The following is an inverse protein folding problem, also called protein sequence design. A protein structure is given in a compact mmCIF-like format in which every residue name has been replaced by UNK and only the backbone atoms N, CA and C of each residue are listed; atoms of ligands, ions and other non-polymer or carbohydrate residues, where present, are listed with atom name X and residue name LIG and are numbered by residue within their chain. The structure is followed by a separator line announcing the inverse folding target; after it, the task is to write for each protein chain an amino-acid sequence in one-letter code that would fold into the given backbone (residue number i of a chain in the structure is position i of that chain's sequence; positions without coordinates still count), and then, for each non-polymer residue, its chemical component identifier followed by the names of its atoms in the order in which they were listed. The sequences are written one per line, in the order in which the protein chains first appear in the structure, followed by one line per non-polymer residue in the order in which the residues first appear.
data_IF_356984367440
#
_entry.id   IF_356984367440
#
_cell.length_a   1.000
_cell.length_b   1.000
_cell.length_c   1.000
_cell.angle_alpha   90.00
_cell.angle_beta   90.00
_cell.angle_gamma   90.00
#
_symmetry.space_group_name_H-M   'P 1'
#
loop_
_entity.id
_entity.type
_entity.pdbx_description
1 polymer ?
#
# COMPACT_ATOMS: atom_id res chain seq x y z
N UNK A 1 -36.59 -49.96 -0.34
CA UNK A 1 -37.82 -49.43 -1.06
C UNK A 1 -36.91 -48.10 -2.01
N UNK A 2 -36.81 -48.39 -2.69
CA UNK A 2 -37.96 -48.20 -4.34
C UNK A 2 -38.23 -46.32 -4.23
N UNK A 3 -37.70 -45.69 -5.10
CA UNK A 3 -36.87 -45.26 -6.68
C UNK A 3 -36.93 -43.99 -7.02
N UNK A 4 -35.88 -43.61 -8.14
CA UNK A 4 -35.32 -43.86 -8.89
C UNK A 4 -34.19 -43.26 -9.14
N UNK A 5 -33.30 -43.01 -10.50
CA UNK A 5 -32.61 -42.07 -11.40
C UNK A 5 -33.29 -42.44 -12.66
N UNK A 6 -33.63 -41.00 -13.70
CA UNK A 6 -33.02 -41.63 -15.19
C UNK A 6 -31.72 -40.43 -15.09
N UNK A 7 -31.31 -41.05 -16.62
CA UNK A 7 -30.28 -40.15 -17.32
C UNK A 7 -31.03 -38.80 -18.09
N UNK A 8 -30.00 -37.68 -18.79
CA UNK A 8 -29.43 -37.51 -19.73
C UNK A 8 -28.64 -37.11 -19.95
N UNK A 9 -27.92 -37.12 -21.43
CA UNK A 9 -26.47 -36.89 -22.20
C UNK A 9 -26.32 -36.24 -23.18
N UNK A 10 -25.60 -36.09 -23.76
CA UNK A 10 -25.17 -35.43 -24.71
C UNK A 10 -25.29 -33.71 -24.65
N UNK A 11 -24.17 -33.04 -25.31
CA UNK A 11 -24.11 -32.16 -26.59
C UNK A 11 -22.56 -32.14 -26.27
N UNK A 12 -21.60 -32.19 -26.94
CA UNK A 12 -20.09 -31.44 -27.38
C UNK A 12 -20.74 -30.46 -28.53
N UNK A 13 -20.26 -29.27 -29.12
CA UNK A 13 -19.76 -28.30 -29.88
C UNK A 13 -19.26 -27.20 -29.80
N UNK A 14 -18.14 -27.45 -30.41
CA UNK A 14 -16.98 -26.88 -30.38
C UNK A 14 -17.48 -25.63 -31.70
N UNK A 15 -17.66 -24.84 -31.50
CA UNK A 15 -17.74 -23.27 -32.35
C UNK A 15 -16.55 -22.36 -32.43
N UNK A 16 -15.77 -22.27 -32.80
CA UNK A 16 -14.86 -20.96 -33.56
C UNK A 16 -15.61 -19.95 -34.16
N UNK A 17 -15.38 -18.83 -33.95
CA UNK A 17 -15.42 -17.93 -35.27
C UNK A 17 -15.15 -16.22 -34.69
N UNK A 18 -14.97 -15.41 -35.58
CA UNK A 18 -14.76 -14.11 -35.28
C UNK A 18 -13.76 -13.18 -34.49
N UNK A 19 -12.47 -13.03 -35.35
CA UNK A 19 -12.43 -11.58 -35.21
C UNK A 19 -12.29 -10.94 -36.75
N UNK A 20 -13.00 -9.61 -36.99
CA UNK A 20 -12.97 -9.41 -38.10
C UNK A 20 -11.25 -7.86 -38.88
N UNK A 21 -10.48 -8.82 -39.65
CA UNK A 21 -9.30 -7.54 -39.98
C UNK A 21 -10.04 -6.47 -40.61
N UNK A 22 -9.50 -5.26 -40.01
CA UNK A 22 -10.04 -4.22 -40.34
C UNK A 22 -8.75 -2.87 -39.39
N UNK A 23 -7.62 -3.17 -39.52
CA UNK A 23 -6.68 -2.29 -38.52
C UNK A 23 -5.79 -1.60 -39.77
N UNK A 24 -5.74 -0.10 -39.31
CA UNK A 24 -5.34 0.70 -41.05
C UNK A 24 -4.15 0.44 -40.84
N UNK A 25 -3.35 -0.01 -42.01
CA UNK A 25 -2.24 0.11 -42.91
C UNK A 25 -2.09 1.43 -42.76
N UNK A 26 -1.15 1.97 -41.61
CA UNK A 26 -0.46 3.36 -41.85
C UNK A 26 0.84 3.03 -42.29
N UNK A 27 0.59 3.74 -43.74
CA UNK A 27 2.28 3.66 -44.39
C UNK A 27 3.58 4.31 -43.81
N UNK A 28 4.56 3.88 -42.62
CA UNK A 28 5.05 4.20 -42.13
C UNK A 28 6.09 4.49 -43.10
N UNK A 29 6.08 5.33 -43.42
CA UNK A 29 7.31 5.55 -44.53
C UNK A 29 8.71 5.47 -43.84
N UNK A 30 9.57 4.76 -44.89
CA UNK A 30 10.86 4.54 -44.11
C UNK A 30 11.97 5.45 -43.95
N UNK A 31 11.68 6.55 -42.96
CA UNK A 31 12.92 7.68 -42.96
C UNK A 31 13.93 7.07 -42.45
N UNK A 32 14.88 6.66 -42.83
CA UNK A 32 16.44 6.30 -42.57
C UNK A 32 16.96 7.11 -42.84
N UNK A 33 17.17 7.83 -41.21
CA UNK A 33 18.02 8.80 -41.04
C UNK A 33 18.37 8.93 -39.60
N UNK A 34 19.53 7.89 -39.59
CA UNK A 34 19.95 7.47 -38.01
C UNK A 34 19.15 6.37 -37.55
N UNK A 35 20.26 5.29 -37.07
CA UNK A 35 19.85 4.26 -36.13
C UNK A 35 20.54 4.60 -34.98
N UNK A 36 19.62 5.56 -34.26
CA UNK A 36 19.96 6.18 -32.88
C UNK A 36 19.70 5.28 -31.84
N UNK A 37 20.74 5.23 -30.97
CA UNK A 37 21.05 3.82 -29.83
C UNK A 37 20.09 3.53 -29.24
N UNK A 38 18.78 3.87 -29.42
CA UNK A 38 17.36 4.44 -28.17
C UNK A 38 17.29 2.31 -28.36
N UNK A 39 17.16 1.64 -28.98
CA UNK A 39 17.38 0.52 -28.54
C UNK A 39 18.72 -0.54 -28.13
N UNK A 40 19.77 0.42 -27.84
CA UNK A 40 20.74 -0.29 -26.94
C UNK A 40 20.66 0.28 -25.83
N UNK A 41 20.40 1.69 -25.67
CA UNK A 41 20.23 2.36 -24.54
C UNK A 41 19.01 1.63 -23.71
N UNK A 42 17.86 1.63 -24.17
CA UNK A 42 17.09 0.51 -23.33
C UNK A 42 17.72 -1.14 -22.89
N UNK A 43 18.26 -1.45 -24.09
CA UNK A 43 18.83 -2.90 -23.79
C UNK A 43 19.94 -2.80 -22.45
N UNK A 44 21.31 -1.95 -22.31
CA UNK A 44 21.74 -1.25 -21.30
C UNK A 44 21.27 -1.24 -20.32
N UNK A 45 19.83 -0.41 -20.24
CA UNK A 45 19.75 0.05 -18.96
C UNK A 45 18.97 -0.70 -18.62
N UNK A 46 18.31 -2.21 -19.26
CA UNK A 46 17.41 -2.97 -18.25
C UNK A 46 18.30 -4.31 -18.08
N UNK A 47 19.76 -4.34 -18.70
CA UNK A 47 20.85 -4.92 -18.33
C UNK A 47 21.19 -4.76 -17.03
N UNK A 48 21.20 -3.02 -16.71
CA UNK A 48 21.66 -2.33 -15.39
C UNK A 48 20.74 -2.81 -14.77
N UNK A 49 19.18 -2.53 -14.64
CA UNK A 49 17.95 -3.17 -13.69
C UNK A 49 18.14 -4.48 -13.47
N UNK A 50 18.39 -5.40 -14.36
CA UNK A 50 18.60 -6.73 -13.97
C UNK A 50 19.23 -7.52 -13.15
N UNK A 51 20.42 -6.41 -12.54
CA UNK A 51 21.60 -6.97 -11.79
C UNK A 51 21.30 -6.12 -10.69
N UNK A 52 21.18 -5.07 -11.06
CA UNK A 52 20.62 -4.19 -9.53
C UNK A 52 19.20 -4.26 -8.94
N UNK A 53 18.22 -4.72 -9.46
CA UNK A 53 17.18 -4.78 -8.85
C UNK A 53 16.60 -5.96 -7.76
N UNK A 54 17.38 -6.74 -6.99
CA UNK A 54 17.61 -7.46 -5.69
C UNK A 54 17.47 -7.07 -4.71
N UNK A 55 16.19 -7.04 -4.42
CA UNK A 55 15.24 -6.50 -3.03
C UNK A 55 16.04 -7.12 -1.98
N UNK A 56 17.41 -8.07 -2.07
CA UNK A 56 17.47 -9.22 -1.27
C UNK A 56 16.54 -10.65 -1.23
N UNK A 57 16.76 -11.23 -0.11
CA UNK A 57 15.53 -12.04 0.14
C UNK A 57 14.13 -11.65 0.80
N UNK A 58 13.40 -12.07 -0.07
CA UNK A 58 11.89 -11.13 0.63
C UNK A 58 11.83 -12.48 2.00
N UNK A 59 11.71 -11.68 3.40
CA UNK A 59 12.26 -12.03 4.60
C UNK A 59 11.61 -11.26 5.35
N UNK A 60 11.06 -11.34 6.93
CA UNK A 60 10.80 -10.71 7.77
C UNK A 60 11.28 -9.51 8.04
N UNK A 61 10.81 -8.52 8.23
CA UNK A 61 11.34 -7.45 8.44
C UNK A 61 11.65 -6.89 9.99
N UNK A 62 12.80 -6.37 9.81
CA UNK A 62 12.63 -5.85 11.48
C UNK A 62 12.66 -4.95 11.50
N UNK A 63 12.48 -4.10 13.27
CA UNK A 63 12.26 -3.07 13.56
C UNK A 63 13.37 -1.67 12.93
N UNK A 64 12.17 -0.17 12.57
CA UNK A 64 13.29 0.27 12.27
C UNK A 64 13.78 1.39 13.50
N UNK A 65 14.74 1.46 13.55
CA UNK A 65 15.24 2.50 14.64
C UNK A 65 14.51 3.95 14.86
N UNK A 66 14.18 4.35 13.14
CA UNK A 66 13.89 5.94 13.84
C UNK A 66 12.15 5.98 13.66
N UNK A 67 11.55 4.79 13.65
CA UNK A 67 10.45 4.96 14.82
C UNK A 67 9.97 4.20 16.09
N UNK A 68 11.50 3.76 16.76
CA UNK A 68 11.37 3.27 18.40
C UNK A 68 10.38 4.91 18.79
N UNK A 69 10.52 5.95 18.63
CA UNK A 69 10.24 7.18 19.19
C UNK A 69 8.98 7.79 18.48
N UNK A 70 8.12 7.06 17.99
CA UNK A 70 6.51 7.12 17.58
C UNK A 70 5.92 6.89 18.62
N UNK A 71 4.55 7.66 18.72
CA UNK A 71 3.58 7.21 19.28
C UNK A 71 2.81 5.81 18.99
N UNK A 72 2.75 5.19 20.48
CA UNK A 72 2.20 3.72 20.19
C UNK A 72 0.43 3.78 20.11
N UNK A 73 0.50 2.84 19.61
CA UNK A 73 -0.94 2.30 19.72
C UNK A 73 -1.04 0.46 19.65
N UNK A 74 -2.48 0.33 20.66
CA UNK A 74 -2.37 -1.03 21.06
C UNK A 74 -4.02 -1.45 20.57
N UNK A 75 -3.97 -2.71 20.10
CA UNK A 75 -5.33 -3.42 19.58
C UNK A 75 -5.66 -4.86 19.31
N UNK A 76 -6.47 -4.55 17.70
CA UNK A 76 -6.48 -5.81 17.34
C UNK A 76 -6.90 -5.85 16.26
N UNK A 77 -6.07 -7.05 15.33
CA UNK A 77 -6.57 -7.50 13.73
C UNK A 77 -7.44 -8.72 13.98
N UNK A 78 -9.03 -8.94 13.75
CA UNK A 78 -9.77 -10.21 13.98
C UNK A 78 -9.16 -10.46 15.31
N UNK A 79 -8.50 -11.38 15.49
CA UNK A 79 -8.34 -12.34 17.14
C UNK A 79 -6.96 -11.48 17.15
N UNK A 80 -5.96 -11.33 16.55
CA UNK A 80 -4.60 -11.20 16.77
C UNK A 80 -4.42 -10.12 17.62
N UNK A 81 -3.66 -9.83 18.55
CA UNK A 81 -3.62 -8.66 18.76
C UNK A 81 -2.09 -8.21 18.56
N UNK A 82 -2.45 -6.63 18.10
CA UNK A 82 -1.25 -5.52 17.56
C UNK A 82 -0.45 -4.76 18.47
N UNK A 83 0.62 -4.09 18.23
CA UNK A 83 1.23 -2.81 18.77
C UNK A 83 1.82 -2.62 17.47
N UNK A 84 1.42 -1.16 16.95
CA UNK A 84 1.79 0.28 16.30
C UNK A 84 2.56 0.67 16.53
N UNK A 85 3.43 1.45 16.33
CA UNK A 85 4.40 2.41 16.16
C UNK A 85 3.97 3.46 15.14
N UNK A 86 2.83 4.51 15.04
CA UNK A 86 2.57 5.01 13.72
C UNK A 86 2.82 6.83 14.25
N UNK A 87 3.04 7.40 13.05
CA UNK A 87 3.07 9.14 13.08
C UNK A 87 2.54 9.35 12.22
N UNK A 88 2.97 11.06 11.89
CA UNK A 88 2.81 11.62 10.60
C UNK A 88 4.29 11.54 10.10
N UNK A 89 3.76 11.75 8.53
CA UNK A 89 5.08 11.43 7.60
C UNK A 89 5.81 13.06 7.42
N UNK A 90 6.73 13.44 7.29
CA UNK A 90 7.85 14.24 7.71
C UNK A 90 7.86 15.24 6.54
N UNK A 91 7.70 14.70 5.34
CA UNK A 91 7.96 15.47 4.36
C UNK A 91 6.32 15.51 3.69
N UNK A 92 5.32 14.68 3.58
CA UNK A 92 3.77 14.64 3.43
C UNK A 92 3.03 15.23 3.97
N UNK A 93 2.16 15.91 4.11
CA UNK A 93 1.12 16.37 4.90
C UNK A 93 -0.14 15.18 5.01
N UNK A 94 -0.91 15.20 5.76
CA UNK A 94 -1.98 14.31 6.21
C UNK A 94 -1.53 12.69 5.96
N UNK A 95 -0.33 12.34 5.52
CA UNK A 95 -0.13 11.42 5.51
C UNK A 95 0.84 10.82 6.97
N UNK A 96 0.80 9.60 6.79
CA UNK A 96 1.28 8.46 8.65
C UNK A 96 1.97 7.49 7.65
N UNK A 97 3.13 7.32 8.51
CA UNK A 97 4.31 6.27 8.43
C UNK A 97 4.41 5.40 10.09
N UNK A 98 4.48 4.01 9.89
CA UNK A 98 5.02 3.69 11.04
C UNK A 98 5.63 2.05 10.37
N UNK A 99 5.34 1.22 11.68
CA UNK A 99 5.55 -0.41 11.86
C UNK A 99 4.33 -0.79 13.31
N UNK A 100 4.32 -1.83 12.36
CA UNK A 100 3.80 -2.40 13.47
C UNK A 100 4.47 -4.59 13.95
N UNK A 101 3.98 -4.67 15.09
CA UNK A 101 4.21 -6.31 15.34
C UNK A 101 2.73 -6.95 15.75
N UNK A 102 2.88 -8.12 15.65
CA UNK A 102 1.58 -9.25 15.94
C UNK A 102 2.04 -10.08 16.99
N UNK A 103 1.52 -10.17 18.35
CA UNK A 103 1.83 -11.06 19.37
C UNK A 103 2.99 -10.29 19.89
N UNK A 104 3.99 -11.85 20.49
CA UNK A 104 5.03 -11.43 20.78
C UNK A 104 6.42 -11.66 19.96
N UNK A 105 5.35 -11.57 18.17
CA UNK A 105 6.42 -11.57 17.11
C UNK A 105 7.77 -10.61 17.22
N UNK A 106 9.00 -10.66 16.67
CA UNK A 106 10.35 -9.71 16.26
C UNK A 106 9.84 -9.16 15.05
N UNK A 107 9.06 -9.90 14.51
CA UNK A 107 8.94 -9.06 12.77
C UNK A 107 7.78 -7.98 12.74
N UNK A 108 8.32 -7.30 12.03
CA UNK A 108 7.12 -6.00 11.98
C UNK A 108 6.56 -6.33 10.20
N UNK A 109 5.36 -5.19 10.08
CA UNK A 109 5.16 -4.92 8.70
C UNK A 109 5.09 -3.71 8.96
N UNK A 110 5.44 -2.71 7.66
CA UNK A 110 5.79 -1.50 7.63
C UNK A 110 4.26 -0.96 7.29
N UNK A 111 4.02 0.19 7.47
CA UNK A 111 2.66 1.24 7.64
C UNK A 111 2.56 2.67 6.62
N UNK A 112 1.91 2.91 5.64
CA UNK A 112 2.23 4.18 4.90
C UNK A 112 0.97 4.31 4.47
N UNK A 113 0.51 5.64 4.37
CA UNK A 113 -1.34 5.62 4.56
C UNK A 113 -1.22 7.09 5.06
N UNK A 114 -2.89 7.68 5.05
CA UNK A 114 -3.09 9.09 4.94
C UNK A 114 -3.96 8.93 5.80
N UNK A 115 -4.97 10.33 6.34
CA UNK A 115 -5.98 10.71 7.00
C UNK A 115 -6.74 12.02 6.70
N UNK A 116 -7.79 11.51 6.22
CA UNK A 116 -8.53 13.26 5.95
C UNK A 116 -10.05 12.77 6.60
N UNK A 117 -10.61 14.14 7.27
CA UNK A 117 -11.55 14.17 7.69
C UNK A 117 -12.25 13.20 8.50
N UNK A 118 -11.53 12.29 9.58
CA UNK A 118 -11.40 11.57 10.24
C UNK A 118 -11.34 10.25 9.66
N UNK A 119 -11.58 10.14 8.55
CA UNK A 119 -11.20 9.03 7.51
C UNK A 119 -9.43 8.37 7.47
N UNK A 120 -9.30 7.15 7.91
CA UNK A 120 -7.98 7.01 8.44
C UNK A 120 -7.85 5.69 7.20
N UNK A 121 -6.98 5.51 5.94
CA UNK A 121 -6.51 4.81 5.25
C UNK A 121 -5.13 4.05 5.07
N UNK A 122 -4.83 2.91 5.54
CA UNK A 122 -2.87 2.67 5.38
C UNK A 122 -3.17 1.28 4.29
N UNK A 123 -1.62 1.32 4.05
CA UNK A 123 -1.08 0.04 3.33
C UNK A 123 -0.19 -0.45 4.09
N UNK A 124 0.04 -1.77 4.32
CA UNK A 124 0.67 -2.67 4.82
C UNK A 124 1.69 -3.29 3.97
N UNK A 125 3.26 -3.35 4.01
CA UNK A 125 3.72 -3.94 3.02
C UNK A 125 4.56 -5.16 4.79
N UNK A 126 4.67 -6.51 4.21
CA UNK A 126 5.27 -7.63 4.99
C UNK A 126 6.97 -7.92 4.49
N UNK A 127 7.31 -7.05 3.10
CA UNK A 127 8.89 -7.00 2.70
C UNK A 127 9.25 -5.73 2.28
N UNK A 128 8.99 -4.68 2.13
CA UNK A 128 8.62 -3.26 2.04
C UNK A 128 8.75 -2.85 0.89
N UNK A 129 7.92 -4.11 -0.31
CA UNK A 129 8.40 -3.77 -1.79
C UNK A 129 7.00 -3.35 -2.02
N UNK A 130 5.87 -4.79 -1.51
CA UNK A 130 4.30 -4.60 -2.02
C UNK A 130 3.43 -4.77 -0.63
N UNK A 131 2.59 -4.43 -1.39
CA UNK A 131 1.34 -4.30 -0.42
C UNK A 131 0.52 -5.88 -0.07
N UNK A 132 0.58 -5.98 1.06
CA UNK A 132 0.23 -6.97 1.87
C UNK A 132 -0.94 -7.18 2.15
N UNK A 133 -1.82 -6.23 3.02
CA UNK A 133 -2.84 -5.91 3.64
C UNK A 133 -3.39 -4.12 3.41
N UNK A 134 -4.93 -3.82 3.26
CA UNK A 134 -5.08 -2.79 3.08
C UNK A 134 -6.04 -2.32 4.55
N UNK A 135 -5.62 -1.30 5.08
CA UNK A 135 -6.70 -0.94 6.62
C UNK A 135 -7.70 0.37 5.83
N UNK A 136 -8.65 0.18 6.51
CA UNK A 136 -9.56 1.00 6.36
C UNK A 136 -10.59 1.28 7.32
N UNK A 137 -10.75 2.68 7.72
CA UNK A 137 -11.29 3.29 9.43
C UNK A 137 -11.91 4.14 9.17
N UNK A 138 -12.08 4.93 10.36
CA UNK A 138 -12.68 6.44 10.97
C UNK A 138 -12.27 6.00 12.90
N UNK A 139 -11.45 7.19 12.83
CA UNK A 139 -10.64 8.12 13.73
C UNK A 139 -11.90 8.78 14.97
N UNK A 140 -12.34 8.44 16.01
CA UNK A 140 -12.72 8.82 16.68
C UNK A 140 -11.90 10.49 18.00
N UNK A 141 -12.99 10.96 18.47
CA UNK A 141 -12.49 12.16 19.17
C UNK A 141 -11.30 11.79 20.35
N UNK A 142 -10.86 10.64 20.50
CA UNK A 142 -9.87 10.03 21.32
C UNK A 142 -8.72 9.36 20.58
N UNK A 143 -8.95 9.59 19.65
CA UNK A 143 -7.72 9.04 18.51
C UNK A 143 -7.55 7.77 18.20
N UNK A 144 -8.94 6.75 19.29
CA UNK A 144 -8.96 5.17 18.90
C UNK A 144 -9.58 5.36 17.25
N UNK A 145 -9.34 4.50 16.50
CA UNK A 145 -9.36 3.78 15.17
C UNK A 145 -10.20 2.35 15.46
N UNK A 146 -11.11 2.50 14.29
CA UNK A 146 -12.29 1.19 14.28
C UNK A 146 -12.41 1.09 12.81
N UNK A 147 -12.26 0.23 12.00
CA UNK A 147 -12.31 -0.28 10.69
C UNK A 147 -11.97 -1.84 10.42
N UNK A 148 -11.69 -2.00 9.25
CA UNK A 148 -11.97 -3.72 8.10
C UNK A 148 -10.39 -3.56 7.87
N UNK A 149 -9.64 -4.77 8.27
CA UNK A 149 -8.27 -4.55 6.96
C UNK A 149 -8.36 -5.80 6.25
N UNK A 150 -8.14 -4.97 4.99
CA UNK A 150 -8.16 -6.27 3.87
C UNK A 150 -6.82 -6.96 3.39
N UNK A 151 -6.91 -8.29 3.01
CA UNK A 151 -6.00 -9.07 2.78
C UNK A 151 -5.97 -8.81 1.24
N UNK A 152 -4.64 -8.14 0.91
CA UNK A 152 -4.44 -7.72 -0.66
C UNK A 152 -4.04 -9.29 -1.55
N UNK A 153 -3.93 -10.09 -1.46
CA UNK A 153 -3.85 -11.46 -2.21
C UNK A 153 -4.85 -12.08 -2.17
N UNK A 154 -6.12 -12.10 -1.30
CA UNK A 154 -7.39 -12.77 -1.40
C UNK A 154 -8.50 -11.77 -0.51
N UNK A 155 -8.78 -10.67 -1.40
CA UNK A 155 -10.11 -9.88 -0.62
C UNK A 155 -10.91 -10.40 -0.27
N UNK A 156 -11.81 -11.41 0.07
CA UNK A 156 -12.46 -12.34 0.55
C UNK A 156 -12.11 -12.23 1.86
N UNK A 157 -10.91 -12.38 2.72
CA UNK A 157 -10.05 -12.20 4.12
C UNK A 157 -10.68 -10.78 4.36
N UNK A 158 -11.59 -10.51 5.08
CA UNK A 158 -11.64 -9.03 5.61
C UNK A 158 -12.08 -9.23 7.06
N UNK A 159 -11.01 -8.56 8.01
CA UNK A 159 -10.64 -8.46 9.65
C UNK A 159 -11.24 -7.11 10.34
N UNK A 160 -12.23 -7.36 11.10
CA UNK A 160 -12.50 -6.19 12.02
C UNK A 160 -11.33 -5.56 12.52
N UNK A 161 -10.73 -4.51 12.55
CA UNK A 161 -9.82 -3.62 14.22
C UNK A 161 -10.31 -2.65 14.88
N UNK A 162 -9.22 -2.62 15.88
CA UNK A 162 -9.72 -1.85 16.29
C UNK A 162 -8.46 -1.30 17.38
N UNK A 163 -7.34 -0.37 17.10
CA UNK A 163 -6.92 0.00 17.87
C UNK A 163 -6.78 1.59 18.68
N UNK A 164 -6.11 1.81 19.60
CA UNK A 164 -6.01 3.10 20.26
C UNK A 164 -4.67 3.16 21.07
N UNK A 165 -4.45 4.55 21.55
CA UNK A 165 -3.24 5.25 21.76
C UNK A 165 -2.87 4.62 22.92
N UNK A 166 -1.65 4.20 23.36
CA UNK A 166 -1.23 3.58 24.96
C UNK A 166 -0.49 4.85 25.70
N UNK A 167 -1.34 4.74 26.73
CA UNK A 167 -0.99 6.05 27.77
C UNK A 167 -1.70 7.03 27.86
N UNK A 168 -2.90 6.93 27.26
CA UNK A 168 -3.78 8.28 26.99
C UNK A 168 -3.08 9.36 26.51
N UNK A 169 -1.55 9.54 25.25
CA UNK A 169 -1.79 10.58 24.46
C UNK A 169 -2.23 10.51 23.16
N UNK A 170 -2.92 11.20 22.77
CA UNK A 170 -3.23 11.39 21.72
C UNK A 170 -2.37 11.44 20.40
N UNK A 171 -2.37 10.81 19.72
CA UNK A 171 -1.82 11.04 18.28
C UNK A 171 -1.92 10.14 17.39
N UNK A 172 -2.96 10.91 16.87
CA UNK A 172 -3.31 10.64 15.24
C UNK A 172 -5.08 10.67 15.39
N UNK A 173 -5.82 12.16 15.33
CA UNK A 173 -5.52 13.20 15.38
C UNK A 173 -5.08 13.38 16.97
N UNK A 174 -4.27 14.35 17.57
CA UNK A 174 -5.07 15.48 17.47
C UNK A 174 -4.25 16.44 16.80
N UNK A 175 -3.95 16.55 15.71
CA UNK A 175 -3.54 18.20 15.03
C UNK A 175 -4.98 18.80 14.61
N UNK A 176 -5.51 19.63 15.13
CA UNK A 176 -6.44 20.43 15.94
C UNK A 176 -7.62 20.18 14.32
N UNK A 177 -8.37 19.34 14.70
CA UNK A 177 -9.54 18.81 13.45
C UNK A 177 -10.53 19.89 13.08
N UNK A 178 -10.70 20.64 13.20
CA UNK A 178 -11.55 22.20 12.74
C UNK A 178 -10.75 22.52 11.60
N UNK A 179 -11.49 22.65 10.25
CA UNK A 179 -11.05 23.56 9.34
C UNK A 179 -10.87 25.01 10.01
N UNK A 180 -9.23 25.52 9.20
CA UNK A 180 -8.43 26.12 9.48
C UNK A 180 -7.65 26.11 10.85
N UNK A 181 -6.90 24.95 11.41
CA UNK A 181 -6.56 24.75 12.33
C UNK A 181 -5.00 25.35 12.65
N UNK A 182 -4.44 25.76 11.44
CA UNK A 182 -3.06 25.97 11.23
C UNK A 182 -2.03 25.06 11.95
N UNK A 183 -2.57 24.21 12.51
CA UNK A 183 -1.31 23.24 13.02
C UNK A 183 -1.13 22.14 11.74
N UNK A 184 -0.32 22.51 10.25
CA UNK A 184 0.04 21.83 10.06
C UNK A 184 1.75 21.50 9.96
N UNK A 185 1.62 20.15 10.16
CA UNK A 185 3.02 19.55 10.23
C UNK A 185 3.26 19.18 8.61
N UNK A 186 3.77 20.19 8.28
CA UNK A 186 4.58 20.46 6.70
C UNK A 186 5.94 20.14 6.85
N UNK A 187 6.90 20.08 5.85
CA UNK A 187 8.28 19.97 6.24
C UNK A 187 8.54 21.42 6.22
N UNK A 188 9.28 21.82 6.81
CA UNK A 188 9.77 22.96 6.37
C UNK A 188 10.33 23.65 5.45
N UNK A 189 10.03 24.72 4.54
CA UNK A 189 10.01 24.79 3.56
C UNK A 189 11.71 24.83 3.08
N UNK A 190 11.61 24.50 1.99
CA UNK A 190 13.08 23.37 1.25
C UNK A 190 13.76 25.18 1.44
N UNK A 191 15.26 24.99 1.79
CA UNK A 191 16.18 26.28 2.00
C UNK A 191 16.22 26.91 0.85
N UNK A 192 16.29 27.83 0.11
CA UNK A 192 16.32 28.14 -1.06
C UNK A 192 18.00 28.54 -1.07
N UNK A 193 18.52 27.56 -1.96
CA UNK A 193 19.64 27.73 -2.21
C UNK A 193 20.61 28.58 -3.14
N UNK A 194 19.47 29.77 -3.81
CA UNK A 194 19.68 30.99 -4.27
C UNK A 194 20.20 32.23 -2.96
N UNK A 195 21.88 32.20 -3.38
CA UNK A 195 22.46 33.53 -2.44
C UNK A 195 22.06 34.38 -3.16
N UNK A 196 21.86 36.01 -2.83
CA UNK A 196 20.91 36.66 -3.49
C UNK A 196 22.15 37.12 -4.52
N UNK A 197 21.73 37.90 -5.51
CA UNK A 197 22.46 38.53 -6.23
C UNK A 197 22.44 40.26 -6.09
#
# INVERSE_FOLDING_TARGET
MVRAAPFLSILAATLSLALPASGHAADGTSLSTGSLGISQAIRDGEARRGTSLSTGPVGPLAPRPEYAKLPVYVGKVGDKSVRLRIGPKSDTRDSLQGEYSTGDSKDVRLLSGEWDNGSFLMEESDDGTRVSGNWEGQIDDRGAVRGTWTDAFNPAIVLPFMIRPLGGFLVIPPFDMRPSSGVTYAPPPPKSSISGY
#
